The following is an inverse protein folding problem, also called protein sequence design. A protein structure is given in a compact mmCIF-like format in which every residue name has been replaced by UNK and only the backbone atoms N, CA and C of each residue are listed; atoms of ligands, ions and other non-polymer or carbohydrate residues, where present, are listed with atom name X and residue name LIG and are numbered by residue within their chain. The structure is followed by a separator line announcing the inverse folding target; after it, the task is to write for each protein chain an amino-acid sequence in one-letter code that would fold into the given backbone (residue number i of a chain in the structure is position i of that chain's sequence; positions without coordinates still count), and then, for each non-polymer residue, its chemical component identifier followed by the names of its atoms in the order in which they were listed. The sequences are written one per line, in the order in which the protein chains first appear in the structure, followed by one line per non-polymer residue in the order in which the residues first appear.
data_IF_247314363422
#
_entry.id   IF_247314363422
#
_cell.length_a   1.000
_cell.length_b   1.000
_cell.length_c   1.000
_cell.angle_alpha   90.00
_cell.angle_beta   90.00
_cell.angle_gamma   90.00
#
_symmetry.space_group_name_H-M   'P 1'
#
loop_
_entity.id
_entity.type
_entity.pdbx_description
1 polymer ?
#
# COMPACT_ATOMS: atom_id res chain seq x y z
N UNK A 1 -39.20 -14.09 -3.71
CA UNK A 1 -37.65 -14.16 -4.47
C UNK A 1 -37.11 -15.22 -3.25
N UNK A 2 -37.29 -16.41 -3.22
CA UNK A 2 -35.96 -17.10 -1.85
C UNK A 2 -34.78 -17.03 -2.34
N UNK A 3 -34.04 -16.25 -1.29
CA UNK A 3 -32.64 -15.71 -0.98
C UNK A 3 -31.80 -17.39 -1.16
N UNK A 4 -31.59 -17.58 -2.00
CA UNK A 4 -30.56 -19.26 -1.33
C UNK A 4 -29.75 -18.78 -0.98
N UNK A 5 -29.56 -18.98 0.41
CA UNK A 5 -27.84 -19.40 1.25
C UNK A 5 -27.75 -20.33 0.91
N UNK A 6 -26.40 -19.47 -0.51
CA UNK A 6 -25.21 -20.80 -0.76
C UNK A 6 -24.40 -21.35 0.36
N UNK A 7 -24.72 -23.05 0.76
CA UNK A 7 -24.24 -23.46 1.78
C UNK A 7 -22.78 -23.58 2.19
N UNK A 8 -21.99 -23.51 1.32
CA UNK A 8 -20.74 -23.25 0.58
C UNK A 8 -19.93 -22.26 0.96
N UNK A 9 -18.81 -22.11 2.08
CA UNK A 9 -18.03 -20.80 2.23
C UNK A 9 -17.53 -20.33 1.27
N UNK A 10 -18.10 -18.78 1.48
CA UNK A 10 -17.69 -18.00 0.11
C UNK A 10 -16.11 -18.39 -0.64
N UNK A 11 -16.11 -19.02 -1.61
CA UNK A 11 -14.63 -19.47 -1.88
C UNK A 11 -13.63 -18.14 -2.35
N UNK A 12 -12.67 -17.90 -1.63
CA UNK A 12 -12.01 -16.69 -1.85
C UNK A 12 -11.55 -16.82 -3.19
N UNK A 13 -12.56 -15.35 -3.56
CA UNK A 13 -12.23 -15.28 -5.38
C UNK A 13 -10.86 -14.78 -5.42
N UNK A 14 -10.17 -15.68 -5.75
CA UNK A 14 -8.47 -15.53 -6.20
C UNK A 14 -8.19 -14.53 -7.53
N UNK A 15 -9.37 -14.55 -8.01
CA UNK A 15 -8.77 -13.53 -9.40
C UNK A 15 -9.29 -11.89 -8.43
N UNK A 16 -10.11 -12.02 -7.93
CA UNK A 16 -10.32 -10.22 -6.80
C UNK A 16 -9.30 -10.15 -6.17
N UNK A 17 -8.94 -10.73 -5.48
CA UNK A 17 -7.65 -10.72 -4.92
C UNK A 17 -5.84 -10.11 -5.36
N UNK A 18 -6.13 -10.47 -6.62
CA UNK A 18 -5.11 -10.77 -7.70
C UNK A 18 -5.14 -9.26 -8.11
N UNK A 19 -6.56 -9.01 -8.71
CA UNK A 19 -6.83 -7.64 -9.11
C UNK A 19 -7.07 -6.60 -8.08
N UNK A 20 -7.00 -6.60 -6.24
CA UNK A 20 -6.51 -5.91 -5.34
C UNK A 20 -5.20 -5.63 -5.29
N UNK A 21 -4.26 -6.62 -5.23
CA UNK A 21 -2.94 -6.74 -5.28
C UNK A 21 -2.22 -6.03 -6.13
N UNK A 22 -2.91 -5.95 -7.03
CA UNK A 22 -2.13 -5.13 -8.63
C UNK A 22 -2.70 -3.81 -8.52
N UNK A 23 -3.71 -3.51 -8.07
CA UNK A 23 -4.60 -2.09 -8.12
C UNK A 23 -3.33 -1.50 -6.61
N UNK A 24 -3.41 -2.18 -5.94
CA UNK A 24 -2.56 -1.38 -4.32
C UNK A 24 -1.03 -1.30 -4.78
N UNK A 25 -0.57 -2.38 -5.56
CA UNK A 25 0.88 -2.18 -5.97
C UNK A 25 1.28 -1.27 -6.82
N UNK A 26 0.33 -1.23 -7.47
CA UNK A 26 0.63 0.75 -8.92
C UNK A 26 0.78 1.36 -7.96
N UNK A 27 -0.93 1.64 -6.88
CA UNK A 27 -0.98 2.59 -6.38
C UNK A 27 0.70 3.57 -5.29
N UNK A 28 0.94 2.32 -4.75
CA UNK A 28 2.05 2.20 -3.83
C UNK A 28 3.73 2.43 -4.46
N UNK A 29 3.51 1.98 -5.45
CA UNK A 29 4.59 2.21 -7.06
C UNK A 29 4.81 3.82 -7.56
N UNK A 30 3.67 4.24 -7.56
CA UNK A 30 3.78 5.80 -8.23
C UNK A 30 2.72 6.56 -7.35
N UNK A 31 1.56 6.74 -6.70
CA UNK A 31 1.19 7.59 -6.62
C UNK A 31 1.77 8.02 -4.64
N UNK A 32 1.48 6.40 -3.92
CA UNK A 32 2.26 6.56 -2.75
C UNK A 32 3.18 7.35 -2.24
N UNK A 33 4.60 6.88 -2.99
CA UNK A 33 5.57 8.23 -3.23
C UNK A 33 5.55 9.56 -3.42
N UNK A 34 4.60 10.07 -4.68
CA UNK A 34 4.29 11.55 -4.79
C UNK A 34 3.62 12.02 -3.32
N UNK A 35 2.12 11.48 -3.09
CA UNK A 35 1.61 11.93 -1.88
C UNK A 35 2.48 11.91 -0.42
N UNK A 36 3.86 11.36 -0.18
CA UNK A 36 4.93 11.05 0.58
C UNK A 36 5.38 13.11 0.32
N UNK A 37 6.00 13.00 -0.66
CA UNK A 37 6.96 13.90 -0.98
C UNK A 37 5.75 15.65 -0.85
N UNK A 38 4.58 15.53 -1.71
CA UNK A 38 3.54 16.78 -1.23
C UNK A 38 3.45 16.84 0.16
N UNK A 39 2.71 15.99 0.66
CA UNK A 39 2.61 15.87 2.05
C UNK A 39 4.01 16.77 3.53
N UNK A 40 4.85 16.20 2.67
CA UNK A 40 6.31 16.20 3.75
C UNK A 40 6.91 17.70 3.42
N UNK A 41 6.37 18.35 2.22
CA UNK A 41 6.23 19.99 1.78
C UNK A 41 5.69 20.66 2.49
N UNK A 42 4.20 20.27 2.07
CA UNK A 42 3.26 21.03 3.16
C UNK A 42 3.48 20.83 4.39
N UNK A 43 4.09 20.33 5.15
CA UNK A 43 4.19 20.26 6.39
C UNK A 43 5.69 21.29 6.85
N UNK A 44 6.67 21.97 5.59
CA UNK A 44 7.59 22.27 5.62
C UNK A 44 8.63 21.31 5.89
N UNK A 45 8.91 20.35 6.03
CA UNK A 45 9.89 19.65 6.57
C UNK A 45 11.28 19.66 5.21
N UNK A 46 11.92 20.58 6.08
CA UNK A 46 13.58 21.09 5.57
C UNK A 46 14.03 19.81 4.23
N UNK A 47 14.18 19.35 4.82
CA UNK A 47 14.60 17.91 3.57
C UNK A 47 14.05 17.68 3.08
N UNK A 48 12.90 17.92 2.50
CA UNK A 48 11.96 18.06 1.07
C UNK A 48 11.89 19.38 0.53
N UNK A 49 11.95 20.53 0.85
CA UNK A 49 11.93 22.02 0.82
C UNK A 49 13.36 21.94 -0.24
N UNK A 50 14.34 21.25 -0.20
CA UNK A 50 15.47 21.43 -0.94
C UNK A 50 15.72 20.51 -1.34
N UNK A 51 14.90 19.75 -1.68
CA UNK A 51 15.29 18.42 -2.15
C UNK A 51 14.16 18.20 -3.61
N UNK A 52 14.55 18.12 -4.84
CA UNK A 52 13.78 18.00 -6.43
C UNK A 52 13.02 16.51 -5.91
N UNK A 53 11.48 16.36 -6.61
CA UNK A 53 10.86 15.82 -6.69
C UNK A 53 11.55 14.19 -7.21
N UNK A 54 12.17 14.64 -8.54
CA UNK A 54 13.05 13.61 -9.03
C UNK A 54 14.43 12.90 -8.47
N UNK A 55 15.40 13.54 -7.70
CA UNK A 55 16.54 12.95 -6.99
C UNK A 55 15.81 12.51 -5.67
N UNK A 56 14.37 12.60 -5.03
CA UNK A 56 13.87 11.93 -4.30
C UNK A 56 13.35 10.57 -4.86
N UNK A 57 12.44 10.28 -5.62
CA UNK A 57 12.23 9.35 -6.69
C UNK A 57 13.24 8.22 -6.77
N UNK A 58 14.32 8.79 -7.64
CA UNK A 58 15.01 8.36 -7.73
C UNK A 58 16.43 7.55 -7.14
N UNK A 59 16.93 8.20 -6.61
CA UNK A 59 17.81 7.82 -5.77
C UNK A 59 17.58 7.46 -4.19
N UNK A 60 15.96 7.99 -3.37
CA UNK A 60 16.00 7.89 -2.34
C UNK A 60 15.13 6.69 -2.42
N UNK A 61 13.66 6.39 -3.23
CA UNK A 61 12.89 5.29 -3.31
C UNK A 61 12.83 4.20 -4.22
N UNK A 62 13.26 4.76 -5.64
CA UNK A 62 13.90 3.53 -6.44
C UNK A 62 15.07 3.34 -6.65
N UNK A 63 15.88 3.92 -6.52
CA UNK A 63 17.44 4.11 -6.07
C UNK A 63 17.84 2.40 -5.61
N UNK A 64 17.56 2.37 -4.38
CA UNK A 64 17.57 1.20 -3.64
C UNK A 64 17.27 -0.18 -4.13
N UNK A 65 16.48 0.05 -4.53
CA UNK A 65 15.74 -1.18 -5.71
C UNK A 65 16.96 -1.93 -7.13
N UNK A 66 17.87 -1.21 -7.48
CA UNK A 66 19.11 -1.22 -8.10
C UNK A 66 20.32 -2.09 -7.11
N UNK A 67 20.28 -2.23 -5.93
CA UNK A 67 20.96 -2.85 -5.31
C UNK A 67 20.69 -3.35 -3.66
N UNK A 68 21.24 -5.30 -4.13
CA UNK A 68 20.77 -5.48 -2.50
C UNK A 68 21.30 -4.87 -1.35
N UNK A 69 20.70 -4.02 -0.81
CA UNK A 69 21.07 -3.25 0.59
C UNK A 69 20.22 -3.40 1.49
N UNK A 70 20.10 -3.10 2.77
CA UNK A 70 19.05 -2.90 3.96
C UNK A 70 18.28 -1.48 3.50
N UNK A 71 18.89 -0.61 2.76
CA UNK A 71 17.58 0.51 2.73
C UNK A 71 16.67 -0.43 1.42
N UNK A 72 16.90 -1.24 0.30
CA UNK A 72 16.26 -1.86 -0.41
C UNK A 72 15.20 -2.05 0.44
N UNK A 73 15.06 -3.36 1.37
CA UNK A 73 14.26 -3.78 2.54
C UNK A 73 13.10 -2.20 3.23
N UNK A 74 13.72 -1.65 3.47
CA UNK A 74 12.92 -0.35 3.74
C UNK A 74 12.36 0.35 3.01
N UNK A 75 12.85 0.64 1.81
CA UNK A 75 12.57 1.53 0.63
C UNK A 75 11.09 -0.04 0.20
N UNK A 76 11.32 -1.05 -0.34
CA UNK A 76 10.35 -1.97 -0.50
C UNK A 76 9.26 -1.81 0.27
N UNK A 77 9.21 -1.69 1.38
CA UNK A 77 8.05 -2.01 3.06
C UNK A 77 7.72 -0.40 2.76
N UNK A 78 8.20 1.05 2.14
CA UNK A 78 7.50 1.94 2.14
C UNK A 78 6.79 1.72 1.10
N UNK A 79 6.78 1.23 -0.38
CA UNK A 79 6.40 1.27 -1.27
C UNK A 79 5.13 0.20 -1.27
N UNK A 80 5.31 -1.19 -0.27
CA UNK A 80 4.24 -2.08 0.23
C UNK A 80 3.12 -1.09 1.29
N UNK A 81 3.57 -0.17 1.77
CA UNK A 81 2.84 0.00 2.83
C UNK A 81 1.52 0.90 2.51
N UNK A 82 0.58 1.21 1.44
CA UNK A 82 -0.53 1.09 1.16
C UNK A 82 -1.28 -0.10 1.12
N UNK A 83 -0.37 -1.32 0.44
CA UNK A 83 -0.64 -2.64 0.66
C UNK A 83 -1.49 -3.47 2.06
N UNK A 84 -0.16 -3.08 2.81
CA UNK A 84 -0.29 -3.20 4.02
C UNK A 84 -1.16 -2.78 5.03
N UNK A 85 -1.74 -1.49 4.68
CA UNK A 85 -2.60 -0.82 5.24
C UNK A 85 -3.89 -1.47 5.15
N UNK A 86 -4.02 -1.24 3.55
CA UNK A 86 -5.37 -2.50 3.33
C UNK A 86 -5.64 -3.42 3.93
N UNK A 87 -4.49 -4.60 4.03
CA UNK A 87 -4.69 -5.85 4.95
C UNK A 87 -5.05 -5.38 6.62
N UNK A 88 -4.28 -4.49 6.81
CA UNK A 88 -4.85 -4.35 8.12
C UNK A 88 -6.14 -4.16 8.30
N UNK A 89 -6.68 -2.79 7.52
CA UNK A 89 -7.91 -2.61 7.21
C UNK A 89 -8.95 -3.73 7.31
N UNK A 90 -8.97 -4.32 6.62
CA UNK A 90 -9.00 -5.96 6.13
C UNK A 90 -9.71 -6.64 7.24
N UNK A 91 -8.20 -6.86 8.10
CA UNK A 91 -8.44 -7.74 9.29
C UNK A 91 -9.14 -6.95 10.60
N UNK A 92 -9.02 -6.03 10.88
CA UNK A 92 -9.92 -4.93 11.63
C UNK A 92 -11.54 -5.21 11.44
N UNK A 93 -11.93 -5.05 10.02
CA UNK A 93 -13.41 -4.97 9.76
C UNK A 93 -13.92 -6.17 9.71
N UNK A 94 -13.19 -7.84 9.53
CA UNK A 94 -13.31 -8.52 9.74
C UNK A 94 -13.36 -8.89 11.40
N UNK A 95 -12.65 -8.60 12.11
CA UNK A 95 -12.51 -8.73 13.54
C UNK A 95 -13.94 -8.12 13.82
N UNK A 96 -14.63 -6.76 14.00
CA UNK A 96 -15.65 -5.79 14.06
C UNK A 96 -17.11 -6.42 13.89
N UNK A 97 -17.17 -7.36 12.16
CA UNK A 97 -17.76 -7.94 11.78
C UNK A 97 -18.20 -9.30 12.74
N UNK A 98 -17.04 -10.06 13.50
CA UNK A 98 -17.05 -10.71 14.60
C UNK A 98 -17.96 -10.48 15.55
N UNK A 99 -17.57 -9.28 16.01
CA UNK A 99 -18.20 -8.73 17.31
C UNK A 99 -19.13 -8.32 17.46
N UNK A 100 -20.23 -8.32 16.48
CA UNK A 100 -21.23 -7.68 16.37
C UNK A 100 -22.23 -8.90 16.14
N UNK A 101 -22.18 -9.72 16.32
CA UNK A 101 -22.59 -11.21 16.38
C UNK A 101 -22.70 -11.77 17.67
#
# INVERSE_FOLDING_TARGET
MQVSTNPYPKKIDTAKELWFFLMFNCIGFTVWPLMIYYLSRTLNVSFFIDLNLRTWAEDIVYGPLGSFSPATLFSLTLLFFPYFCFLVLRILLEKSSLTNH
#
